data_IF_787445398599
#
_entry.id   IF_787445398599
#
_cell.length_a   1.000
_cell.length_b   1.000
_cell.length_c   1.000
_cell.angle_alpha   90.00
_cell.angle_beta   90.00
_cell.angle_gamma   90.00
#
_symmetry.space_group_name_H-M   'P 1'
#
loop_
_entity.id
_entity.type
_entity.pdbx_description
1 polymer ?
#
# COMPACT_ATOMS: atom_id res chain seq x y z
N UNK A 1 -10.39 -0.18 -11.36
CA UNK A 1 -9.52 -0.06 -10.80
C UNK A 1 -8.47 -1.31 -10.54
N UNK A 2 -7.37 -1.33 -10.18
CA UNK A 2 -6.53 -2.80 -10.22
C UNK A 2 -5.64 -2.48 -9.46
N UNK A 3 -5.77 -3.47 -8.29
CA UNK A 3 -4.81 -3.39 -6.91
C UNK A 3 -3.77 -3.80 -7.37
N UNK A 4 -2.30 -3.21 -6.77
CA UNK A 4 -1.01 -4.10 -7.59
C UNK A 4 -0.37 -4.34 -5.87
N UNK A 5 0.14 -5.55 -5.89
CA UNK A 5 0.61 -5.90 -4.64
C UNK A 5 2.62 -4.82 -4.35
N UNK A 6 3.11 -4.27 -3.72
CA UNK A 6 4.12 -3.94 -3.28
C UNK A 6 5.15 -4.89 -3.35
N UNK A 7 5.38 -6.07 -4.17
CA UNK A 7 6.97 -6.93 -3.86
C UNK A 7 7.45 -6.59 -4.73
N UNK A 8 8.71 -6.68 -4.81
CA UNK A 8 9.85 -6.44 -5.85
C UNK A 8 10.21 -8.27 -5.96
N UNK A 9 10.23 -8.78 -5.37
CA UNK A 9 10.29 -10.05 -5.26
C UNK A 9 9.56 -10.95 -3.98
N UNK A 10 9.30 -12.19 -4.42
CA UNK A 10 8.59 -12.87 -3.36
C UNK A 10 9.18 -14.28 -2.35
N UNK A 11 10.01 -14.76 -3.19
CA UNK A 11 10.65 -15.81 -2.97
C UNK A 11 11.73 -16.14 -2.96
N UNK A 12 12.66 -14.67 -3.42
CA UNK A 12 14.03 -14.55 -3.35
C UNK A 12 14.98 -13.47 -2.90
N UNK A 13 15.92 -13.35 -2.05
CA UNK A 13 16.44 -12.11 -1.20
C UNK A 13 16.05 -10.80 -2.45
N UNK A 14 15.61 -9.82 -1.37
CA UNK A 14 15.55 -8.22 -2.27
C UNK A 14 16.95 -8.29 -2.67
N UNK A 15 17.29 -7.48 -3.40
CA UNK A 15 18.30 -6.51 -4.04
C UNK A 15 17.87 -5.51 -4.78
N UNK A 16 19.24 -4.48 -5.54
CA UNK A 16 19.51 -3.44 -6.29
C UNK A 16 18.73 -3.87 -7.36
N UNK A 17 18.95 -4.82 -8.06
CA UNK A 17 18.29 -5.30 -9.60
C UNK A 17 16.84 -5.90 -9.08
N UNK A 18 16.43 -6.26 -8.16
CA UNK A 18 14.61 -6.71 -8.03
C UNK A 18 14.03 -5.24 -7.63
N UNK A 19 14.72 -4.53 -6.75
CA UNK A 19 14.07 -2.93 -6.89
C UNK A 19 13.95 -2.16 -7.92
N UNK A 20 15.17 -2.06 -8.84
CA UNK A 20 15.48 -1.75 -10.04
C UNK A 20 14.33 -2.41 -11.09
N UNK A 21 13.90 -4.13 -11.04
CA UNK A 21 12.53 -4.51 -12.30
C UNK A 21 11.65 -3.82 -11.64
N UNK A 22 11.40 -3.76 -10.59
CA UNK A 22 9.97 -3.65 -9.90
C UNK A 22 9.65 -1.95 -10.19
N UNK A 23 10.91 -0.91 -10.28
CA UNK A 23 10.51 0.53 -10.72
C UNK A 23 9.95 0.39 -12.33
N UNK A 24 11.04 0.08 -12.89
CA UNK A 24 10.82 -0.22 -14.38
C UNK A 24 9.55 -1.05 -14.82
N UNK A 25 8.85 -1.89 -14.42
CA UNK A 25 7.93 -3.00 -14.46
C UNK A 25 6.69 -1.87 -13.86
N UNK A 26 6.71 -1.49 -12.34
CA UNK A 26 5.81 -0.46 -12.17
C UNK A 26 5.51 1.00 -13.45
N UNK A 27 6.48 1.41 -13.92
CA UNK A 27 6.35 2.48 -14.39
C UNK A 27 5.78 2.01 -16.28
N UNK A 28 5.94 0.64 -16.62
CA UNK A 28 5.25 0.44 -18.03
C UNK A 28 3.50 0.08 -17.40
N UNK A 29 3.71 -0.33 -16.15
CA UNK A 29 1.99 -0.97 -15.62
C UNK A 29 1.32 0.59 -15.80
N UNK A 30 1.73 2.05 -15.18
CA UNK A 30 1.83 3.16 -15.18
C UNK A 30 0.99 3.41 -16.29
N UNK A 31 1.92 3.40 -17.56
CA UNK A 31 1.75 4.07 -18.85
C UNK A 31 0.49 2.73 -19.66
N UNK A 32 0.55 1.34 -19.53
CA UNK A 32 -0.85 0.89 -20.08
C UNK A 32 -1.91 0.98 -19.52
N UNK A 33 -2.09 1.53 -17.84
CA UNK A 33 -2.92 1.53 -17.34
C UNK A 33 -3.63 3.22 -17.54
N UNK A 34 -2.67 4.02 -18.20
CA UNK A 34 -3.16 5.39 -18.18
C UNK A 34 -4.11 5.51 -19.54
N UNK A 35 -3.54 4.56 -20.43
CA UNK A 35 -4.02 4.42 -21.72
C UNK A 35 -5.21 3.76 -21.91
N UNK A 36 -5.99 2.70 -21.15
CA UNK A 36 -6.54 1.99 -20.51
C UNK A 36 -7.72 2.94 -19.87
N UNK A 37 -7.15 4.12 -18.90
CA UNK A 37 -7.80 4.98 -18.09
C UNK A 37 -8.95 4.20 -16.71
N UNK A 38 -7.27 3.43 -16.84
CA UNK A 38 -7.76 2.40 -15.46
C UNK A 38 -6.41 2.81 -14.06
N UNK A 39 -7.33 3.41 -13.13
CA UNK A 39 -6.11 3.56 -12.17
C UNK A 39 -5.83 2.05 -11.33
N UNK A 40 -4.75 2.16 -11.20
CA UNK A 40 -3.41 1.78 -10.94
C UNK A 40 -3.68 1.87 -9.63
N UNK A 41 -3.38 0.85 -8.22
CA UNK A 41 -3.66 1.55 -6.66
C UNK A 41 -2.57 0.25 -5.74
N UNK A 42 -1.56 0.86 -5.25
CA UNK A 42 -0.70 0.29 -4.68
C UNK A 42 -1.00 -0.03 -3.55
N UNK A 43 -0.62 -1.25 -3.17
CA UNK A 43 -1.33 -1.91 -1.73
C UNK A 43 -0.19 -1.71 -0.60
N UNK A 44 -0.42 -1.96 0.76
CA UNK A 44 0.31 -1.36 1.94
C UNK A 44 0.66 -2.68 2.33
N UNK A 45 1.85 -3.42 2.17
CA UNK A 45 1.72 -4.89 2.20
C UNK A 45 2.06 -5.39 3.68
N UNK A 46 2.50 -6.58 3.96
CA UNK A 46 3.45 -7.14 4.97
C UNK A 46 4.41 -7.70 4.05
N UNK A 47 5.26 -6.42 3.79
CA UNK A 47 6.52 -6.32 3.14
C UNK A 47 7.23 -5.26 3.32
N UNK A 48 8.75 -5.66 3.40
CA UNK A 48 9.30 -3.96 3.84
C UNK A 48 9.55 -3.01 2.78
N UNK A 49 9.32 -3.16 1.34
CA UNK A 49 9.11 -2.50 0.17
C UNK A 49 8.15 -1.17 0.27
N UNK A 50 7.07 -2.07 0.57
CA UNK A 50 5.93 -1.43 0.46
C UNK A 50 4.91 -1.09 1.78
N UNK A 51 5.75 -0.92 2.81
CA UNK A 51 4.73 -1.49 4.03
C UNK A 51 4.25 -0.07 5.07
N UNK A 52 4.52 0.93 4.43
CA UNK A 52 3.88 2.34 4.98
C UNK A 52 3.37 2.92 3.34
N UNK A 53 2.23 3.71 4.00
CA UNK A 53 1.27 4.98 2.85
C UNK A 53 2.71 6.01 2.63
N UNK A 54 3.34 6.72 3.10
CA UNK A 54 4.57 7.21 3.41
C UNK A 54 5.87 6.97 2.26
N UNK A 55 5.83 5.52 1.97
CA UNK A 55 6.81 5.01 1.18
C UNK A 55 5.82 4.72 -0.05
N UNK A 56 4.53 4.26 -0.26
CA UNK A 56 3.72 4.40 -1.67
C UNK A 56 3.26 5.72 -2.38
N UNK A 57 3.54 6.69 -1.47
CA UNK A 57 3.56 8.03 -1.95
C UNK A 57 4.77 8.35 -2.39
N UNK A 58 5.98 7.96 -1.39
CA UNK A 58 7.26 8.48 -2.96
C UNK A 58 7.13 7.61 -3.88
N UNK A 59 6.52 6.93 -4.44
CA UNK A 59 6.78 6.06 -5.68
C UNK A 59 5.45 7.38 -6.44
N UNK A 60 4.38 7.72 -5.96
CA UNK A 60 3.25 8.37 -6.26
C UNK A 60 3.68 9.77 -6.65
N UNK A 61 4.63 10.23 -6.43
CA UNK A 61 5.50 11.32 -6.40
C UNK A 61 6.31 11.48 -7.68
N UNK A 62 7.33 9.73 -7.46
CA UNK A 62 8.30 9.51 -8.63
C UNK A 62 7.63 9.52 -10.27
N UNK A 63 6.21 9.15 -9.76
CA UNK A 63 5.57 8.17 -11.19
C UNK A 63 4.94 10.27 -12.04
N UNK A 64 4.44 10.59 -10.66
CA UNK A 64 3.58 12.06 -11.25
C UNK A 64 2.37 11.83 -12.06
N UNK A 65 1.59 10.56 -12.26
CA UNK A 65 0.15 10.26 -12.60
C UNK A 65 -1.04 10.30 -12.15
N UNK A 66 -1.96 10.80 -12.84
CA UNK A 66 -3.02 10.57 -11.90
C UNK A 66 -3.70 9.31 -11.92
N UNK A 67 -3.27 8.07 -12.87
CA UNK A 67 -3.58 7.07 -12.91
C UNK A 67 -3.21 6.04 -11.96
N UNK A 68 -1.99 6.66 -11.01
CA UNK A 68 -1.30 5.84 -9.89
C UNK A 68 -1.80 6.31 -8.22
N UNK A 69 -2.13 5.63 -7.55
CA UNK A 69 -3.41 5.79 -7.07
C UNK A 69 -2.70 5.21 -5.47
N UNK A 70 -3.50 4.76 -3.80
CA UNK A 70 -3.04 4.19 -3.11
C UNK A 70 -4.38 3.14 -2.70
N UNK A 71 -3.81 2.24 -2.41
CA UNK A 71 -5.01 1.05 -1.58
C UNK A 71 -4.22 0.80 -0.26
N UNK A 72 -4.59 1.20 0.70
CA UNK A 72 -3.82 0.51 2.12
C UNK A 72 -4.50 -0.16 2.70
N UNK A 73 -3.93 -1.56 2.93
CA UNK A 73 -4.75 -2.26 3.84
C UNK A 73 -4.14 -2.21 5.43
N UNK A 74 -5.46 -1.30 6.00
CA UNK A 74 -4.85 -1.11 7.11
C UNK A 74 -4.45 -1.70 8.35
N UNK A 75 -4.99 -3.05 8.17
CA UNK A 75 -4.46 -4.19 8.72
C UNK A 75 -2.74 -4.35 8.54
N UNK A 76 -2.44 -4.47 7.55
CA UNK A 76 -0.86 -4.34 7.69
C UNK A 76 -0.45 -3.53 7.80
N UNK A 77 -0.88 -1.98 7.22
CA UNK A 77 -0.41 -0.52 8.08
C UNK A 77 -0.25 -0.53 10.02
N UNK A 78 -1.17 -1.59 10.62
CA UNK A 78 -1.35 -1.32 11.84
C UNK A 78 -0.27 -2.29 12.63
N UNK A 79 -0.14 -3.72 11.46
CA UNK A 79 0.79 -4.30 11.99
C UNK A 79 2.29 -4.56 12.07
N UNK A 80 2.72 -3.27 11.49
CA UNK A 80 3.96 -2.53 11.01
C UNK A 80 4.11 -1.83 12.59
N UNK A 81 5.44 -0.61 12.77
CA UNK A 81 5.95 0.31 14.09
C UNK A 81 5.24 1.21 13.02
N UNK A 82 4.06 1.63 12.73
CA UNK A 82 3.64 3.00 11.66
C UNK A 82 2.75 3.78 12.74
N UNK A 83 3.20 5.40 12.52
CA UNK A 83 1.55 5.87 12.82
C UNK A 83 0.82 5.99 12.37
N UNK A 84 -0.73 4.88 12.89
CA UNK A 84 -1.50 4.47 11.18
C UNK A 84 -2.35 5.75 10.94
N UNK A 85 -2.42 6.87 11.84
CA UNK A 85 -2.93 8.35 11.91
C UNK A 85 -2.30 9.32 10.73
N UNK A 86 -1.16 9.33 11.14
CA UNK A 86 -0.28 9.78 10.83
C UNK A 86 -0.12 9.03 9.22
N UNK A 87 0.06 8.28 8.88
CA UNK A 87 0.31 8.01 7.77
C UNK A 87 -0.94 7.82 6.68
N UNK A 88 -2.21 7.51 7.14
CA UNK A 88 -3.76 7.75 6.65
C UNK A 88 -3.96 9.12 6.28
N UNK A 89 -3.27 10.25 7.04
CA UNK A 89 -3.39 11.59 6.70
C UNK A 89 -2.35 12.05 5.75
N UNK A 90 -1.40 11.12 5.83
CA UNK A 90 -1.00 11.57 4.62
C UNK A 90 -0.94 11.47 3.15
N UNK A 91 -1.59 10.46 3.52
CA UNK A 91 -2.28 9.85 2.10
C UNK A 91 -3.63 10.03 1.46
N UNK A 92 -4.36 10.80 2.32
CA UNK A 92 -5.43 11.24 2.43
C UNK A 92 -5.87 11.35 0.87
N UNK A 93 -5.28 12.05 -0.01
CA UNK A 93 -5.69 12.81 -1.27
C UNK A 93 -5.09 11.93 -2.34
N UNK A 94 -4.55 10.48 -2.02
CA UNK A 94 -4.26 9.58 -3.09
C UNK A 94 -4.77 7.99 -2.90
N UNK A 95 -5.48 8.27 -1.58
CA UNK A 95 -6.41 6.85 -0.83
C UNK A 95 -7.66 6.84 -2.10
N UNK A 96 -7.64 6.02 -2.65
CA UNK A 96 -8.56 5.49 -3.73
C UNK A 96 -9.52 4.21 -3.34
N UNK A 97 -9.47 3.02 -2.14
CA UNK A 97 -9.87 2.07 -1.92
C UNK A 97 -8.98 1.83 -0.49
N UNK A 98 -9.89 0.99 0.03
CA UNK A 98 -8.99 0.30 1.33
C UNK A 98 -9.41 -1.34 1.79
N UNK A 99 -8.17 -1.66 2.35
CA UNK A 99 -8.82 -3.26 2.56
C UNK A 99 -8.78 -3.31 3.94
N UNK A 100 -9.44 -3.98 4.50
CA UNK A 100 -10.31 -3.33 5.64
C UNK A 100 -9.87 -5.19 6.28
N UNK A 101 -8.98 -5.99 7.46
CA UNK A 101 -8.60 -6.60 7.92
C UNK A 101 -7.91 -6.55 9.16
N UNK A 102 -7.97 -7.44 10.48
CA UNK A 102 -7.28 -7.25 11.30
C UNK A 102 -6.11 -8.30 11.57
N UNK A 103 -5.59 -7.67 12.24
CA UNK A 103 -3.58 -7.89 12.19
C UNK A 103 -3.13 -7.65 13.84
N UNK A 104 -2.36 -8.56 13.88
CA UNK A 104 -1.03 -8.29 15.34
C UNK A 104 0.09 -7.86 14.77
N UNK A 105 0.85 -7.29 15.78
CA UNK A 105 2.57 -6.71 15.49
C UNK A 105 3.10 -8.65 14.90
N UNK A 106 3.46 -8.44 13.69
CA UNK A 106 4.44 -8.78 12.90
C UNK A 106 3.05 -10.17 12.12
N UNK A 107 2.14 -9.80 12.43
CA UNK A 107 1.15 -11.39 12.28
C UNK A 107 -0.32 -10.54 10.89
N UNK A 108 0.15 -10.57 9.69
CA UNK A 108 -0.57 -9.87 8.70
C UNK A 108 -1.70 -10.92 8.18
N UNK A 109 -2.11 -12.23 8.68
CA UNK A 109 -2.76 -13.25 8.37
C UNK A 109 -3.52 -13.79 9.22
N UNK A 110 -5.30 -13.82 8.69
CA UNK A 110 -5.41 -15.32 9.91
C UNK A 110 -5.87 -14.94 11.30
N UNK A 111 -5.84 -13.35 11.22
CA UNK A 111 -6.51 -12.86 12.53
C UNK A 111 -7.72 -12.34 12.58
N UNK A 112 -8.62 -13.24 13.36
CA UNK A 112 -10.19 -12.66 13.04
C UNK A 112 -10.52 -11.37 13.62
N UNK A 113 -11.80 -11.01 12.98
CA UNK A 113 -11.88 -8.92 13.21
C UNK A 113 -11.99 -9.13 15.12
N UNK A 114 -11.56 -7.98 15.40
CA UNK A 114 -12.08 -7.96 16.77
C UNK A 114 -10.49 -8.68 18.03
N UNK A 115 -10.20 -9.43 17.36
CA UNK A 115 -8.38 -10.06 18.03
C UNK A 115 -7.32 -9.45 17.75
N UNK A 116 -7.38 -8.55 17.24
CA UNK A 116 -6.25 -7.88 16.44
C UNK A 116 -6.03 -6.56 17.07
N UNK A 117 -5.19 -5.80 16.59
CA UNK A 117 -4.59 -4.16 17.21
C UNK A 117 -5.03 -2.92 16.48
N UNK A 118 -6.05 -3.41 15.37
CA UNK A 118 -6.20 -2.51 14.05
C UNK A 118 -7.59 -1.61 14.79
N UNK A 119 -7.45 0.02 15.56
CA UNK A 119 -8.49 0.61 15.34
C UNK A 119 -9.16 1.22 14.27
N UNK A 120 -10.02 0.06 14.49
CA UNK A 120 -11.10 0.50 12.64
C UNK A 120 -11.88 2.00 13.09
N UNK A 121 -12.19 2.37 14.00
CA UNK A 121 -12.92 3.24 14.43
C UNK A 121 -12.89 4.34 14.22
N UNK A 122 -11.04 5.06 14.65
CA UNK A 122 -10.31 5.91 14.16
C UNK A 122 -9.60 6.12 12.97
N UNK A 123 -9.21 5.00 12.85
CA UNK A 123 -9.11 4.72 10.93
C UNK A 123 -10.30 5.09 10.18
N UNK A 124 -11.27 4.92 10.17
CA UNK A 124 -12.33 5.72 9.34
C UNK A 124 -12.43 6.54 9.54
N UNK A 125 -12.88 7.51 10.65
CA UNK A 125 -12.60 8.60 11.37
C UNK A 125 -11.64 9.74 10.47
N UNK A 126 -10.18 8.87 10.33
CA UNK A 126 -9.40 9.54 9.75
C UNK A 126 -9.22 9.44 7.85
N UNK A 127 -10.13 9.09 7.63
CA UNK A 127 -10.61 8.52 5.94
C UNK A 127 -11.81 9.41 5.80
N UNK A 128 -12.59 9.67 6.85
CA UNK A 128 -13.61 10.83 6.31
C UNK A 128 -13.48 12.22 5.70
#
# INVERSE_FOLDING_TARGET
>A
MIQLAGYDVYYQEANNETRRRFRDGLKESVEMASRAQVTLAMEIMDYPLMNSISKALGYAHYLNNPWFQLYPDIGNLSAWDNDVQMELQAGIGHIVAVHVKDTKPGVFKNVPFGEGVVDFERCFETLK
#
